data_IF_052400154410
#
_entry.id   IF_052400154410
#
_cell.length_a   1.000
_cell.length_b   1.000
_cell.length_c   1.000
_cell.angle_alpha   90.00
_cell.angle_beta   90.00
_cell.angle_gamma   90.00
#
_symmetry.space_group_name_H-M   'P 1'
#
loop_
_entity.id
_entity.type
_entity.pdbx_description
1 polymer ?
#
# COMPACT_ATOMS: atom_id res chain seq x y z
N UNK A 1 2.33 -15.55 -3.82
CA UNK A 1 2.53 -14.02 -4.45
C UNK A 1 1.77 -12.63 -3.94
N UNK A 2 2.64 -11.80 -3.33
CA UNK A 2 1.90 -10.69 -3.03
C UNK A 2 0.89 -10.08 -4.38
N UNK A 3 0.16 -9.66 -4.27
CA UNK A 3 -0.66 -8.41 -5.48
C UNK A 3 -0.35 -7.20 -5.02
N UNK A 4 -0.08 -6.25 -5.63
CA UNK A 4 -0.62 -4.66 -4.91
C UNK A 4 -1.33 -4.13 -6.14
N UNK A 5 -2.74 -4.07 -5.63
CA UNK A 5 -3.85 -3.07 -6.51
C UNK A 5 -3.80 -1.23 -5.57
N UNK A 6 -3.90 -0.51 -6.93
CA UNK A 6 -4.70 0.95 -6.35
C UNK A 6 -5.29 1.13 -7.52
N UNK A 7 -7.04 1.38 -6.90
CA UNK A 7 -7.60 1.55 -6.81
C UNK A 7 -8.67 3.00 -6.88
N UNK A 8 -8.79 3.36 -7.60
CA UNK A 8 -9.80 4.59 -7.01
C UNK A 8 -11.50 3.94 -7.51
N UNK A 9 -11.83 4.36 -6.08
CA UNK A 9 -13.38 4.37 -5.72
C UNK A 9 -14.08 5.61 -5.49
N UNK A 10 -15.32 5.61 -6.04
CA UNK A 10 -16.07 6.59 -5.57
C UNK A 10 -16.09 6.96 -3.52
N UNK A 11 -16.09 8.10 -3.14
CA UNK A 11 -15.92 8.34 -1.86
C UNK A 11 -17.47 8.30 -1.23
N UNK A 12 -18.36 7.06 -1.16
CA UNK A 12 -19.30 7.04 -0.38
C UNK A 12 -19.62 5.71 0.70
N UNK A 13 -20.84 6.28 1.76
CA UNK A 13 -21.03 4.86 2.92
C UNK A 13 -21.09 3.29 1.68
N UNK A 14 -20.44 2.22 2.43
CA UNK A 14 -20.23 1.07 1.97
C UNK A 14 -19.36 0.47 0.78
N UNK A 15 -18.79 1.58 0.13
CA UNK A 15 -17.66 1.54 -0.40
C UNK A 15 -15.90 0.32 -0.21
N UNK A 16 -16.06 0.64 0.94
CA UNK A 16 -15.15 -0.67 1.77
C UNK A 16 -15.66 -1.58 1.86
N UNK A 17 -16.61 -2.04 2.26
CA UNK A 17 -17.87 -3.25 2.82
C UNK A 17 -17.67 -3.55 1.51
N UNK A 18 -17.89 -3.19 -0.15
CA UNK A 18 -17.86 -4.22 -1.07
C UNK A 18 -16.88 -4.59 -1.60
N UNK A 19 -15.44 -3.61 -1.58
CA UNK A 19 -14.46 -4.11 -1.88
C UNK A 19 -14.21 -5.48 -0.77
N UNK A 20 -14.13 -5.20 0.37
CA UNK A 20 -14.26 -6.42 0.99
C UNK A 20 -14.59 -7.68 0.68
N UNK A 21 -15.97 -7.46 0.63
CA UNK A 21 -16.94 -9.10 0.03
C UNK A 21 -16.49 -9.44 -1.31
N UNK A 22 -15.73 -8.18 -1.85
CA UNK A 22 -15.27 -8.98 -3.13
C UNK A 22 -13.69 -9.88 -2.85
N UNK A 23 -13.49 -9.75 -2.21
CA UNK A 23 -11.92 -10.45 -1.64
C UNK A 23 -12.69 -11.37 -1.13
N UNK A 24 -13.71 -11.68 -0.02
CA UNK A 24 -14.40 -12.63 0.47
C UNK A 24 -14.76 -13.57 -0.16
N UNK A 25 -15.32 -13.01 -1.41
CA UNK A 25 -15.77 -13.92 -2.25
C UNK A 25 -15.16 -15.02 -3.80
N UNK A 26 -13.88 -14.09 -3.66
CA UNK A 26 -12.82 -15.09 -4.34
C UNK A 26 -11.78 -15.94 -3.24
N UNK A 27 -12.34 -15.89 -2.36
CA UNK A 27 -11.39 -16.56 -1.30
C UNK A 27 -9.64 -16.03 -1.20
N UNK A 28 -9.46 -14.71 -1.08
CA UNK A 28 -8.24 -13.76 -0.93
C UNK A 28 -8.26 -13.30 0.25
N UNK A 29 -7.01 -13.34 0.22
CA UNK A 29 -6.54 -12.82 2.10
C UNK A 29 -6.04 -11.36 1.71
N UNK A 30 -6.82 -10.30 2.28
CA UNK A 30 -6.42 -9.43 2.37
C UNK A 30 -4.51 -8.95 3.54
N UNK A 31 -3.79 -8.70 2.77
CA UNK A 31 -2.67 -8.89 3.84
C UNK A 31 -2.61 -7.19 4.26
N UNK A 32 -3.24 -6.69 3.32
CA UNK A 32 -3.09 -4.84 3.79
C UNK A 32 -4.03 -3.89 3.01
N UNK A 33 -4.95 -3.13 3.68
CA UNK A 33 -5.78 -2.16 3.12
C UNK A 33 -5.81 -0.74 3.49
N UNK A 34 -5.39 0.22 2.65
CA UNK A 34 -5.07 1.68 2.93
C UNK A 34 -5.97 2.37 2.37
N UNK A 35 -7.10 3.33 2.74
CA UNK A 35 -8.22 4.22 2.35
C UNK A 35 -7.78 5.40 2.55
N UNK A 36 -7.86 6.25 1.86
CA UNK A 36 -7.89 7.87 2.09
C UNK A 36 -7.86 8.75 1.01
N UNK A 37 -8.76 9.65 1.02
CA UNK A 37 -9.22 10.72 -0.11
C UNK A 37 -7.84 10.76 -1.00
N UNK A 38 -8.26 10.84 -2.07
CA UNK A 38 -7.69 11.30 -3.66
C UNK A 38 -7.44 12.94 -4.01
N UNK A 39 -6.94 13.42 -5.20
CA UNK A 39 -6.16 14.62 -5.50
C UNK A 39 -8.10 14.72 -5.97
N UNK A 40 -8.39 14.10 -6.19
CA UNK A 40 -9.93 14.33 -6.94
C UNK A 40 -11.23 14.05 -6.01
N UNK A 41 -12.21 15.51 -5.79
CA UNK A 41 -13.62 15.22 -5.26
C UNK A 41 -13.82 14.39 -5.21
N UNK A 42 -14.63 13.77 -4.53
CA UNK A 42 -15.65 12.35 -4.25
C UNK A 42 -15.03 11.11 -4.65
N UNK A 43 -13.40 10.79 -4.74
CA UNK A 43 -12.65 9.90 -5.13
C UNK A 43 -11.99 9.87 -3.80
N UNK A 44 -11.82 8.23 -3.86
CA UNK A 44 -10.93 7.70 -2.43
C UNK A 44 -9.80 6.64 -3.22
N UNK A 45 -8.48 7.24 -2.74
CA UNK A 45 -7.70 6.11 -3.61
C UNK A 45 -7.24 4.92 -2.48
N UNK A 46 -7.55 3.69 -2.84
CA UNK A 46 -7.17 2.50 -2.48
C UNK A 46 -6.36 1.76 -2.22
N UNK A 47 -5.07 1.27 -1.47
CA UNK A 47 -4.32 0.34 -1.94
C UNK A 47 -4.53 -0.89 -0.97
N UNK A 48 -4.70 -1.79 -1.99
CA UNK A 48 -5.04 -3.46 -1.48
C UNK A 48 -3.78 -4.53 -2.26
N UNK A 49 -3.58 -4.81 -0.80
CA UNK A 49 -2.21 -5.96 -1.25
C UNK A 49 -2.78 -7.19 -0.45
N UNK A 50 -2.76 -8.15 -1.40
CA UNK A 50 -3.76 -9.36 -1.04
C UNK A 50 -2.78 -10.69 -1.24
N UNK A 51 -2.21 -11.63 -1.06
CA UNK A 51 -2.01 -12.97 -0.95
C UNK A 51 -2.48 -14.11 -2.27
N UNK A 52 -1.88 -14.23 -3.39
CA UNK A 52 -2.87 -14.88 -4.39
C UNK A 52 -1.56 -15.04 -5.31
N UNK A 53 -1.88 -16.49 -6.11
CA UNK A 53 -1.39 -16.88 -7.33
C UNK A 53 -0.57 -16.34 -8.61
N UNK A 54 0.20 -16.24 -9.17
CA UNK A 54 0.67 -15.10 -9.86
C UNK A 54 -0.45 -14.80 -11.11
N UNK A 55 -0.80 -16.28 -11.14
CA UNK A 55 -2.00 -15.77 -12.69
C UNK A 55 -3.75 -15.10 -12.30
N UNK A 56 -3.80 -15.03 -10.79
CA UNK A 56 -4.98 -14.48 -10.34
C UNK A 56 -5.13 -13.16 -10.36
N UNK A 57 -3.51 -12.15 -10.95
CA UNK A 57 -3.80 -10.28 -11.27
C UNK A 57 -4.83 -10.19 -11.63
N UNK A 58 -4.94 -10.62 -13.16
CA UNK A 58 -5.85 -10.49 -14.15
C UNK A 58 -7.75 -10.79 -13.54
N UNK A 59 -7.77 -11.38 -12.95
CA UNK A 59 -9.44 -12.00 -12.39
C UNK A 59 -9.65 -10.98 -11.21
N UNK A 60 -8.51 -10.70 -10.35
CA UNK A 60 -9.07 -9.52 -9.39
C UNK A 60 -9.04 -8.53 -9.65
N UNK A 61 -7.84 -8.08 -10.73
CA UNK A 61 -8.30 -6.60 -11.31
C UNK A 61 -9.94 -6.50 -12.16
N UNK A 62 -10.06 -7.57 -12.72
CA UNK A 62 -11.31 -7.56 -13.72
C UNK A 62 -12.49 -7.60 -12.49
N UNK A 63 -12.37 -8.15 -11.65
CA UNK A 63 -13.44 -8.31 -10.36
C UNK A 63 -13.63 -7.15 -10.05
N UNK A 64 -12.50 -6.19 -9.67
CA UNK A 64 -12.29 -5.07 -9.08
C UNK A 64 -13.69 -4.13 -10.11
N UNK A 65 -13.09 -3.98 -11.13
CA UNK A 65 -13.42 -2.97 -12.21
C UNK A 65 -15.48 -3.37 -12.53
N UNK A 66 -15.83 -4.75 -12.01
CA UNK A 66 -16.73 -5.22 -12.02
C UNK A 66 -18.03 -4.42 -10.94
N UNK A 67 -17.36 -3.39 -10.04
CA UNK A 67 -18.07 -2.84 -8.48
C UNK A 67 -18.18 -1.52 -9.98
N UNK A 68 -19.55 -1.32 -9.93
CA UNK A 68 -20.13 -0.01 -9.78
C UNK A 68 -19.62 1.35 -9.43
N UNK A 69 -18.45 0.96 -8.22
CA UNK A 69 -18.29 1.97 -7.04
C UNK A 69 -16.47 2.29 -7.79
N UNK A 70 -16.22 1.40 -9.00
CA UNK A 70 -14.47 1.34 -9.14
C UNK A 70 -14.45 2.26 -10.40
N UNK A 71 -13.95 3.25 -10.15
CA UNK A 71 -13.49 4.14 -11.49
C UNK A 71 -12.19 3.92 -11.86
N UNK A 72 -11.32 3.25 -11.20
CA UNK A 72 -10.16 2.73 -12.10
C UNK A 72 -8.84 1.74 -11.37
N UNK A 73 -8.20 0.80 -11.83
CA UNK A 73 -7.49 0.09 -10.94
C UNK A 73 -6.62 -0.59 -11.73
N UNK A 74 -5.41 -0.25 -11.07
CA UNK A 74 -3.97 -0.20 -11.78
C UNK A 74 -3.45 -1.42 -10.52
N UNK A 75 -2.79 -2.41 -11.54
CA UNK A 75 -1.63 -3.17 -10.54
C UNK A 75 -0.27 -2.41 -10.32
N UNK A 76 -0.05 -2.68 -9.51
CA UNK A 76 1.65 -1.96 -9.07
C UNK A 76 2.56 -3.13 -8.74
N UNK A 77 2.22 -4.23 -8.76
CA UNK A 77 3.24 -5.22 -8.64
C UNK A 77 4.60 -5.02 -9.36
N UNK A 78 4.23 -5.08 -10.69
CA UNK A 78 5.27 -5.43 -11.92
C UNK A 78 5.99 -4.07 -11.82
N UNK A 79 5.43 -2.73 -11.39
CA UNK A 79 6.27 -1.19 -11.78
C UNK A 79 6.96 -0.55 -10.80
N UNK A 80 8.32 -0.19 -11.18
CA UNK A 80 9.17 0.55 -10.38
C UNK A 80 8.26 2.11 -9.73
N UNK A 81 8.16 1.03 -8.06
CA UNK A 81 6.97 1.64 -7.21
C UNK A 81 7.60 2.30 -5.99
N UNK A 82 7.26 3.22 -5.18
CA UNK A 82 7.53 3.60 -4.11
C UNK A 82 6.89 2.74 -3.11
N UNK A 83 6.35 1.90 -2.33
CA UNK A 83 5.92 1.39 -1.08
C UNK A 83 6.30 2.28 0.45
N UNK A 84 5.45 2.99 0.98
CA UNK A 84 5.95 3.11 2.25
C UNK A 84 4.78 2.77 3.49
N UNK A 85 5.15 2.44 4.66
CA UNK A 85 3.93 2.36 5.57
C UNK A 85 4.44 3.04 6.78
N UNK A 86 3.57 3.81 7.59
CA UNK A 86 3.97 4.77 9.05
C UNK A 86 3.53 3.51 10.42
N UNK A 87 4.25 3.25 10.95
CA UNK A 87 4.11 2.70 11.80
C UNK A 87 4.37 3.50 13.67
N UNK A 88 3.65 3.21 14.55
CA UNK A 88 3.72 4.14 15.66
C UNK A 88 4.04 2.47 17.15
N UNK A 89 4.43 2.43 17.45
CA UNK A 89 5.32 1.49 18.15
C UNK A 89 5.19 2.23 20.07
N UNK A 90 4.77 1.79 21.13
CA UNK A 90 4.43 2.01 22.27
C UNK A 90 5.45 0.65 23.04
N UNK A 91 6.54 1.32 23.74
CA UNK A 91 7.72 0.44 23.89
C UNK A 91 7.67 0.64 25.49
N UNK A 92 7.60 -0.25 26.81
CA UNK A 92 7.95 -0.22 28.14
C UNK A 92 8.97 0.41 28.35
N UNK A 93 9.32 1.45 29.43
CA UNK A 93 10.26 2.34 29.42
C UNK A 93 10.26 2.82 31.26
N UNK A 94 8.93 2.17 31.98
CA UNK A 94 9.05 2.06 33.31
C UNK A 94 10.19 2.07 34.29
N UNK A 95 10.14 2.49 35.36
CA UNK A 95 11.27 1.98 36.64
C UNK A 95 11.25 0.92 37.27
N UNK A 96 10.07 0.42 37.06
CA UNK A 96 9.44 -1.48 37.59
C UNK A 96 9.59 -2.44 36.97
N UNK A 97 9.94 -3.49 37.65
CA UNK A 97 9.81 -4.37 36.98
C UNK A 97 8.17 -5.01 37.08
N UNK A 98 7.78 -5.76 35.96
CA UNK A 98 8.00 -6.26 34.65
C UNK A 98 8.06 -5.42 33.61
N UNK A 99 7.53 -4.06 33.41
CA UNK A 99 7.14 -3.35 32.74
C UNK A 99 8.61 -2.26 32.42
N UNK A 100 9.79 -2.55 33.39
CA UNK A 100 10.45 -1.79 33.19
C UNK A 100 11.90 -1.91 34.24
N UNK A 101 12.35 -2.40 33.55
CA UNK A 101 14.30 -2.81 33.71
C UNK A 101 15.62 -2.13 32.89
N UNK A 102 15.38 -1.62 31.89
CA UNK A 102 16.14 -0.95 30.95
C UNK A 102 16.11 0.47 30.44
N UNK A 103 17.68 0.62 30.35
CA UNK A 103 17.80 2.04 29.84
C UNK A 103 17.28 2.98 29.06
N UNK A 104 16.15 3.94 28.90
CA UNK A 104 15.67 4.14 28.13
C UNK A 104 16.71 4.91 27.51
N UNK A 105 17.59 5.20 27.40
CA UNK A 105 19.08 5.70 26.64
C UNK A 105 18.92 5.05 24.98
N UNK A 106 19.30 3.53 25.48
CA UNK A 106 18.81 2.39 24.58
C UNK A 106 18.09 2.62 23.63
N UNK A 107 16.57 3.03 23.97
CA UNK A 107 15.40 3.24 23.01
C UNK A 107 15.73 4.48 22.23
N UNK A 108 15.86 5.25 22.34
CA UNK A 108 16.79 6.29 22.21
C UNK A 108 17.62 6.33 20.68
N UNK A 109 18.81 5.55 21.59
CA UNK A 109 19.54 5.06 19.97
C UNK A 109 19.17 4.16 19.27
N UNK A 110 18.14 3.46 19.25
CA UNK A 110 17.21 2.45 18.65
C UNK A 110 16.64 3.11 17.60
N UNK A 111 15.90 4.42 18.42
CA UNK A 111 15.46 4.99 17.03
C UNK A 111 16.23 6.11 16.03
N UNK A 112 17.30 6.57 17.14
CA UNK A 112 18.37 7.17 16.24
C UNK A 112 18.52 5.91 14.83
N UNK A 113 18.77 4.94 15.08
CA UNK A 113 19.57 4.01 14.02
C UNK A 113 18.78 3.48 13.14
N UNK A 114 17.14 3.53 13.62
CA UNK A 114 16.63 2.81 12.54
C UNK A 114 15.70 4.67 12.18
N UNK A 115 16.11 5.55 11.94
CA UNK A 115 15.28 6.96 12.05
C UNK A 115 14.00 6.87 12.20
N UNK A 116 13.76 6.28 13.36
CA UNK A 116 12.30 6.47 13.80
C UNK A 116 12.23 8.03 14.95
N UNK A 117 10.79 8.68 14.86
CA UNK A 117 10.93 9.83 16.18
C UNK A 117 10.61 9.07 17.39
N UNK A 118 10.98 9.65 18.13
CA UNK A 118 10.09 9.71 19.72
C UNK A 118 8.76 10.63 19.66
N UNK A 119 7.57 10.40 19.57
CA UNK A 119 6.15 11.21 19.37
C UNK A 119 5.83 11.83 20.81
N UNK A 120 6.16 10.36 22.07
CA UNK A 120 5.84 10.73 22.69
C UNK A 120 6.50 10.05 24.31
N UNK A 121 6.76 10.37 25.33
CA UNK A 121 7.63 10.09 26.17
C UNK A 121 6.85 10.11 27.80
N UNK A 122 6.50 9.07 28.32
CA UNK A 122 5.93 8.45 29.99
C UNK A 122 6.40 8.01 30.60
N UNK A 123 5.79 8.15 32.05
CA UNK A 123 6.46 8.05 32.93
C UNK A 123 6.74 6.45 32.80
N UNK A 124 5.91 5.67 32.34
CA UNK A 124 6.31 4.11 32.10
C UNK A 124 6.40 3.99 30.72
N UNK A 125 6.20 4.13 29.87
CA UNK A 125 6.78 3.75 28.25
C UNK A 125 7.01 5.58 27.28
N UNK A 126 7.65 4.56 26.45
CA UNK A 126 8.04 5.79 25.21
C UNK A 126 7.34 5.33 23.72
N UNK A 127 6.92 6.43 22.82
CA UNK A 127 6.27 6.20 21.94
C UNK A 127 7.35 6.20 20.55
N UNK A 128 7.22 5.55 19.68
CA UNK A 128 8.10 5.58 18.41
C UNK A 128 6.89 5.68 17.19
N UNK A 129 7.67 6.72 16.33
CA UNK A 129 7.20 6.78 14.86
C UNK A 129 7.81 6.26 13.81
N UNK A 130 7.59 5.13 12.76
CA UNK A 130 8.52 4.88 11.96
C UNK A 130 7.79 5.08 10.36
N UNK A 131 8.67 5.83 9.62
CA UNK A 131 7.96 5.68 8.14
C UNK A 131 9.23 4.84 7.48
N UNK A 132 8.37 3.87 6.58
CA UNK A 132 9.83 2.85 6.15
C UNK A 132 9.08 1.54 5.20
N UNK A 133 9.57 0.71 4.89
CA UNK A 133 9.38 0.06 4.28
C UNK A 133 8.64 -0.99 5.15
N UNK A 134 7.85 -2.44 5.03
CA UNK A 134 7.37 -3.17 6.28
C UNK A 134 8.44 -4.12 6.73
N UNK A 135 9.64 -4.12 6.06
CA UNK A 135 11.05 -4.91 6.50
C UNK A 135 11.77 -4.11 7.11
N UNK A 136 11.58 -3.23 7.31
CA UNK A 136 12.57 -1.81 7.84
C UNK A 136 12.09 -2.07 9.45
N UNK A 137 10.11 -2.05 9.02
CA UNK A 137 9.48 -1.65 10.72
C UNK A 137 9.28 -2.96 11.58
N UNK A 138 9.39 -4.35 10.78
CA UNK A 138 9.84 -5.44 11.28
C UNK A 138 11.08 -5.65 11.77
N UNK A 139 12.10 -5.31 11.25
CA UNK A 139 13.21 -5.15 12.13
C UNK A 139 13.28 -4.06 13.38
N UNK A 140 12.66 -3.04 13.30
CA UNK A 140 12.85 -2.33 14.47
C UNK A 140 11.93 -3.23 15.53
N UNK A 141 11.14 -3.66 15.33
CA UNK A 141 10.16 -4.62 16.41
C UNK A 141 10.69 -5.65 16.58
N UNK A 142 11.96 -6.26 15.63
CA UNK A 142 12.78 -7.59 16.26
C UNK A 142 13.95 -6.86 17.38
N UNK A 143 14.33 -5.95 16.60
CA UNK A 143 15.02 -5.37 17.81
C UNK A 143 15.34 -4.84 18.88
N UNK A 144 13.74 -4.42 18.71
CA UNK A 144 13.05 -4.21 20.52
C UNK A 144 13.55 -5.20 21.38
N UNK A 145 12.75 -5.96 20.69
CA UNK A 145 11.94 -7.24 21.41
C UNK A 145 12.92 -8.33 21.76
N UNK A 146 14.09 -8.32 21.00
CA UNK A 146 15.36 -8.98 20.98
C UNK A 146 16.21 -8.33 22.40
N UNK A 147 16.14 -7.19 22.03
CA UNK A 147 16.95 -6.26 23.38
C UNK A 147 16.12 -6.44 24.98
N UNK A 148 15.22 -7.13 24.95
CA UNK A 148 14.51 -7.36 26.14
C UNK A 148 13.35 -6.40 26.60
N UNK A 149 13.06 -5.47 25.78
CA UNK A 149 11.82 -4.64 25.88
C UNK A 149 10.83 -5.04 25.74
N UNK A 150 9.49 -4.71 26.39
CA UNK A 150 8.10 -5.11 26.14
C UNK A 150 7.25 -3.71 25.14
N UNK A 151 6.74 -4.60 23.97
CA UNK A 151 5.95 -3.49 23.02
C UNK A 151 4.50 -3.68 23.59
N UNK A 152 4.03 -2.52 24.24
CA UNK A 152 2.97 -2.57 24.56
C UNK A 152 1.80 -2.42 23.47
N UNK A 153 2.42 -1.67 22.09
CA UNK A 153 1.02 -1.77 21.00
C UNK A 153 2.16 -1.14 20.16
N UNK A 154 1.39 -1.79 19.17
CA UNK A 154 1.46 -1.81 17.50
C UNK A 154 0.66 -1.27 16.92
N UNK A 155 0.68 0.17 15.90
CA UNK A 155 -0.47 0.91 15.24
C UNK A 155 0.23 1.03 13.73
N UNK A 156 -0.29 0.43 12.80
CA UNK A 156 0.12 0.21 11.41
C UNK A 156 -0.91 0.76 10.38
N UNK A 157 -0.62 1.71 9.46
CA UNK A 157 -1.45 2.17 8.14
C UNK A 157 -1.66 1.43 7.25
N UNK A 158 -0.83 0.00 7.45
CA UNK A 158 -0.85 -0.43 5.91
C UNK A 158 0.24 0.37 4.89
N UNK A 159 0.23 -1.00 3.68
CA UNK A 159 0.50 -0.34 2.74
C UNK A 159 0.55 0.86 1.89
N UNK A 160 0.85 1.65 1.76
CA UNK A 160 0.71 3.04 0.70
C UNK A 160 1.42 2.73 -0.20
N UNK A 161 0.85 2.65 -1.76
CA UNK A 161 2.02 2.17 -3.02
C UNK A 161 1.48 3.18 -4.00
N UNK A 162 2.88 4.01 -4.82
CA UNK A 162 2.74 4.98 -6.00
C UNK A 162 4.01 4.71 -6.96
N UNK A 163 3.22 4.47 -8.18
CA UNK A 163 4.72 4.27 -9.05
C UNK A 163 5.51 5.44 -9.32
N UNK A 164 6.88 5.18 -9.67
CA UNK A 164 7.97 6.03 -10.16
C UNK A 164 7.76 6.53 -11.42
N UNK A 165 8.56 7.64 -11.31
CA UNK A 165 8.44 8.17 -12.79
C UNK A 165 7.05 9.27 -13.77
N UNK A 166 6.95 8.73 -15.01
CA UNK A 166 5.84 9.93 -15.33
C UNK A 166 4.89 8.99 -14.78
N UNK A 167 3.52 9.85 -14.57
CA UNK A 167 2.39 9.71 -14.38
C UNK A 167 1.80 8.70 -15.55
N UNK A 168 1.39 7.76 -16.07
CA UNK A 168 0.82 6.98 -16.58
C UNK A 168 -0.60 6.61 -15.62
N UNK A 169 -1.41 7.47 -15.99
CA UNK A 169 -2.75 7.43 -15.56
C UNK A 169 -3.41 7.19 -16.82
N UNK A 170 -4.24 5.94 -17.28
CA UNK A 170 -5.25 5.85 -18.11
C UNK A 170 -5.90 7.00 -18.69
N UNK A 171 -6.36 7.53 -17.11
CA UNK A 171 -7.52 9.04 -17.42
C UNK A 171 -6.64 9.93 -17.89
N UNK A 172 -5.56 10.37 -17.92
CA UNK A 172 -4.79 11.67 -18.58
C UNK A 172 -4.52 11.23 -20.11
N UNK A 173 -4.32 9.71 -20.31
CA UNK A 173 -4.90 9.27 -21.79
C UNK A 173 -5.79 9.41 -22.21
N UNK A 174 -6.97 9.51 -21.32
CA UNK A 174 -8.56 9.27 -21.77
C UNK A 174 -9.11 11.38 -22.02
N UNK A 175 -8.67 11.65 -20.83
CA UNK A 175 -9.14 13.13 -21.06
C UNK A 175 -8.37 13.95 -22.42
N UNK A 176 -7.53 13.21 -23.34
CA UNK A 176 -6.81 14.28 -23.91
C UNK A 176 -6.09 15.42 -24.02
N UNK A 177 -5.83 15.18 -22.75
CA UNK A 177 -4.96 16.28 -21.89
C UNK A 177 -3.46 15.81 -22.35
N UNK A 178 -2.69 15.41 -23.93
CA UNK A 178 -1.39 15.48 -24.71
C UNK A 178 -1.08 17.23 -24.98
N UNK A 179 -0.94 18.11 -23.48
CA UNK A 179 0.41 18.78 -23.77
C UNK A 179 1.19 19.33 -22.93
N UNK A 180 1.75 18.13 -22.29
CA UNK A 180 3.18 17.43 -21.71
C UNK A 180 4.28 18.03 -23.03
N UNK A 181 4.10 17.80 -24.15
CA UNK A 181 4.81 17.33 -25.04
C UNK A 181 5.35 18.28 -25.40
N UNK A 182 5.00 19.69 -24.90
CA UNK A 182 5.95 20.78 -25.09
C UNK A 182 7.26 20.91 -24.31
N UNK A 183 7.66 19.88 -23.35
CA UNK A 183 9.05 20.35 -22.93
C UNK A 183 9.54 18.93 -23.19
N UNK A 184 9.80 18.57 -24.70
CA UNK A 184 10.93 18.06 -25.42
C UNK A 184 11.65 16.11 -24.18
N UNK A 185 11.03 15.54 -23.59
CA UNK A 185 11.59 14.38 -23.01
C UNK A 185 10.94 12.91 -23.14
N UNK A 186 10.18 13.13 -24.75
CA UNK A 186 9.63 11.47 -24.13
C UNK A 186 9.63 10.96 -25.79
N UNK A 187 10.94 10.00 -26.19
CA UNK A 187 10.83 9.12 -27.37
C UNK A 187 9.99 8.70 -28.03
N UNK A 188 9.42 9.11 -28.98
CA UNK A 188 7.80 8.72 -29.27
C UNK A 188 8.11 6.72 -29.46
N UNK A 189 7.34 5.98 -29.47
CA UNK A 189 7.02 4.63 -29.36
C UNK A 189 6.20 4.74 -30.49
N UNK A 190 7.13 3.74 -31.30
CA UNK A 190 6.38 3.30 -32.92
C UNK A 190 4.88 2.27 -32.83
N UNK A 191 4.64 2.49 -33.75
CA UNK A 191 3.54 1.55 -33.94
C UNK A 191 3.67 0.48 -33.32
N UNK A 192 4.07 -0.30 -33.94
CA UNK A 192 4.44 -1.69 -33.22
C UNK A 192 4.14 -1.77 -31.44
N UNK A 193 4.57 -0.96 -30.88
CA UNK A 193 4.59 -1.10 -29.49
C UNK A 193 3.35 -0.68 -28.68
N UNK A 194 2.11 -0.66 -29.78
CA UNK A 194 0.53 -0.59 -29.28
C UNK A 194 0.04 -2.31 -29.34
N UNK A 195 0.40 -2.09 -28.08
CA UNK A 195 -0.84 -3.34 -27.63
C UNK A 195 -2.12 -3.50 -28.24
N UNK A 196 -2.42 -3.97 -28.91
CA UNK A 196 -3.73 -4.22 -29.68
C UNK A 196 -4.73 -4.57 -28.59
N UNK A 197 -6.04 -3.50 -28.75
CA UNK A 197 -6.86 -3.49 -27.82
C UNK A 197 -8.47 -3.87 -28.12
N UNK A 198 -8.18 -5.54 -29.11
CA UNK A 198 -9.17 -5.91 -29.67
C UNK A 198 -8.52 -7.80 -29.12
N UNK A 199 -9.45 -8.42 -28.33
CA UNK A 199 -9.39 -9.67 -27.57
C UNK A 199 -9.67 -10.12 -29.53
N UNK A 200 -9.33 -11.26 -29.16
CA UNK A 200 -9.86 -11.95 -30.46
C UNK A 200 -10.93 -13.35 -29.58
N UNK A 201 -12.09 -13.24 -30.35
CA UNK A 201 -13.33 -13.84 -30.17
C UNK A 201 -12.71 -15.73 -30.04
N UNK A 202 -12.21 -15.97 -28.89
CA UNK A 202 -12.13 -17.28 -28.68
C UNK A 202 -13.31 -18.18 -29.10
N UNK A 203 -13.34 -19.15 -29.65
CA UNK A 203 -14.45 -19.44 -30.47
C UNK A 203 -14.98 -20.82 -29.39
N UNK A 204 -16.28 -20.84 -29.12
CA UNK A 204 -16.63 -22.52 -28.35
C UNK A 204 -16.32 -23.48 -29.23
N UNK A 205 -16.12 -24.12 -28.94
CA UNK A 205 -15.50 -25.62 -29.30
C UNK A 205 -16.44 -26.36 -28.28
N UNK A 206 -17.72 -26.44 -29.03
CA UNK A 206 -18.58 -27.87 -28.12
C UNK A 206 -17.99 -29.15 -29.14
N UNK A 207 -17.41 -29.99 -28.50
CA UNK A 207 -17.62 -31.58 -28.69
C UNK A 207 -17.21 -32.28 -27.16
#
# INVERSE_FOLDING_TARGET
>A
MLHTFVAHVSDKPGVLTRVASLFRRLNINIVSLTVGESERPEVSRMTIVCEAPETAAHRIRASLYKLEITVDVDEVGRSEAVIRELCLIKVAAGPSHPLGQHSRSQIFELANVFRARVVDLAPESIMLEMTGSSSKIEGLIQVITESGYTILEVSRTGRMAMRRGQHTSRVLKALGTSDAAKNGLVATLDRDDLIPNEFEDVHEEEA
#
